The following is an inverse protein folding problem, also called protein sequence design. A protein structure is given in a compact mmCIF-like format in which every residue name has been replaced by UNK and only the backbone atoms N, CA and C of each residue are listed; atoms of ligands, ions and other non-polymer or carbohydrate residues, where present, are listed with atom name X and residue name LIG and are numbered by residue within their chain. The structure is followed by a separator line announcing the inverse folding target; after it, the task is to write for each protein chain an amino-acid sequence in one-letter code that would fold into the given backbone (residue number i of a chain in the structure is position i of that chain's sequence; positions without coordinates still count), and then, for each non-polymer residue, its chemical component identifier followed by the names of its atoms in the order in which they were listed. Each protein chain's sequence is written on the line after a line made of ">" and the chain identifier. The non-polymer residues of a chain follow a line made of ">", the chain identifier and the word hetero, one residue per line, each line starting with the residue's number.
data_IF_208870121761
#
_entry.id   IF_208870121761
#
_cell.length_a   1.000
_cell.length_b   1.000
_cell.length_c   1.000
_cell.angle_alpha   90.00
_cell.angle_beta   90.00
_cell.angle_gamma   90.00
#
_symmetry.space_group_name_H-M   'P 1'
#
loop_
_entity.id
_entity.type
_entity.pdbx_description
1 polymer ?
#
# COMPACT_ATOMS: atom_id res chain seq x y z
N UNK A 1 6.21 4.75 21.71
CA UNK A 1 7.15 4.24 20.42
C UNK A 1 7.10 4.38 18.86
N UNK A 2 7.80 4.27 18.02
CA UNK A 2 7.58 4.44 16.61
C UNK A 2 8.27 2.97 16.06
N UNK A 3 7.26 2.55 15.22
CA UNK A 3 8.14 1.49 14.09
C UNK A 3 7.77 1.54 12.90
N UNK A 4 8.62 1.12 11.57
CA UNK A 4 8.71 1.36 10.11
C UNK A 4 9.04 0.47 9.76
N UNK A 5 8.24 -0.11 8.80
CA UNK A 5 8.10 -1.55 7.52
C UNK A 5 8.32 -0.83 6.42
N UNK A 6 8.98 -1.20 5.34
CA UNK A 6 9.36 -1.19 4.49
C UNK A 6 8.38 -2.70 3.57
N UNK A 7 7.88 -2.02 2.38
CA UNK A 7 6.73 -3.07 1.73
C UNK A 7 7.43 -3.44 0.10
N UNK A 8 7.23 -4.49 -0.61
CA UNK A 8 6.93 -3.97 -1.91
C UNK A 8 5.96 -4.67 -2.68
N UNK A 9 5.11 -4.14 -3.23
CA UNK A 9 4.03 -4.53 -3.83
C UNK A 9 3.92 -4.05 -5.30
N UNK A 10 4.07 -4.96 -6.45
CA UNK A 10 3.63 -4.69 -7.91
C UNK A 10 5.03 -4.04 -8.30
N UNK A 11 5.95 -4.13 -8.26
CA UNK A 11 6.50 -3.79 -8.60
C UNK A 11 7.65 -2.24 -8.25
N UNK A 12 6.77 -1.83 -6.91
CA UNK A 12 6.54 -0.45 -6.14
C UNK A 12 7.50 -0.71 -4.94
N UNK A 13 8.34 0.09 -4.20
CA UNK A 13 8.57 -0.15 -3.20
C UNK A 13 7.99 1.06 -2.37
N UNK A 14 7.53 0.66 -0.62
CA UNK A 14 6.79 1.31 -0.35
C UNK A 14 7.21 1.30 1.38
N UNK A 15 6.58 2.28 2.24
CA UNK A 15 6.91 2.01 3.75
C UNK A 15 5.63 2.22 4.12
N UNK A 16 5.45 2.20 5.45
CA UNK A 16 4.34 2.59 6.23
C UNK A 16 5.08 2.75 8.23
N UNK A 17 4.69 3.37 8.79
CA UNK A 17 4.96 3.66 10.04
C UNK A 17 4.04 4.23 10.94
N UNK A 18 4.02 3.02 12.27
CA UNK A 18 3.10 3.24 12.98
C UNK A 18 3.61 3.88 14.10
N UNK A 19 2.53 4.44 14.95
CA UNK A 19 2.84 5.50 16.47
C UNK A 19 2.10 4.72 17.04
N UNK A 20 2.32 4.10 18.21
CA UNK A 20 1.87 3.55 19.48
C UNK A 20 1.72 5.14 20.43
N UNK A 21 0.08 6.10 20.79
CA UNK A 21 -0.31 6.32 21.86
C UNK A 21 -0.48 5.74 23.33
N UNK A 22 0.46 6.09 23.89
CA UNK A 22 0.60 5.73 25.21
C UNK A 22 -0.56 6.21 26.11
N UNK A 23 -1.43 7.40 26.15
CA UNK A 23 -2.15 7.94 26.84
C UNK A 23 -3.54 7.23 26.30
N UNK A 24 -3.50 7.48 24.95
CA UNK A 24 -5.26 6.85 24.48
C UNK A 24 -5.24 5.44 24.25
N UNK A 25 -3.97 4.73 24.38
CA UNK A 25 -3.53 2.89 24.24
C UNK A 25 -4.02 2.63 22.32
N UNK A 26 -3.99 3.40 21.59
CA UNK A 26 -4.00 3.36 20.72
C UNK A 26 -2.61 3.19 19.95
N UNK A 27 -2.99 2.34 18.50
CA UNK A 27 -1.81 2.41 17.65
C UNK A 27 -2.56 2.87 16.30
N UNK A 28 -1.80 4.68 15.23
CA UNK A 28 -2.19 5.49 14.87
C UNK A 28 -0.99 5.19 13.57
N UNK A 29 -1.13 5.11 12.00
CA UNK A 29 -0.70 5.22 11.00
C UNK A 29 -0.09 6.16 11.00
N UNK A 30 0.84 6.65 11.44
CA UNK A 30 1.39 7.69 11.18
C UNK A 30 1.85 8.29 9.89
N UNK A 31 2.80 7.45 9.23
CA UNK A 31 2.78 7.67 7.61
C UNK A 31 2.43 6.47 6.67
N UNK A 32 2.23 6.68 5.76
CA UNK A 32 1.86 5.73 4.82
C UNK A 32 2.66 6.09 2.87
N UNK A 33 3.98 5.69 2.42
CA UNK A 33 4.53 6.35 1.33
C UNK A 33 4.58 5.10 0.40
N UNK A 34 4.07 5.37 -1.18
CA UNK A 34 4.64 4.34 -1.79
C UNK A 34 5.05 5.04 -2.72
N UNK A 35 6.30 4.53 -2.90
CA UNK A 35 7.65 5.29 -4.33
C UNK A 35 6.56 5.00 -5.84
N UNK A 36 7.08 6.25 -6.11
CA UNK A 36 5.96 6.87 -7.26
C UNK A 36 6.86 6.13 -9.04
N UNK A 37 7.93 5.43 -8.48
CA UNK A 37 8.36 5.26 -9.30
C UNK A 37 8.20 3.27 -9.17
N UNK A 38 7.73 2.65 -10.26
CA UNK A 38 7.85 1.38 -10.49
C UNK A 38 8.36 1.10 -11.62
N UNK A 39 8.98 -0.70 -11.17
CA UNK A 39 9.64 -1.25 -12.02
C UNK A 39 8.85 -1.88 -12.92
N UNK A 40 8.56 -0.91 -14.37
CA UNK A 40 7.73 -1.42 -15.42
C UNK A 40 7.97 -2.59 -16.02
N UNK A 41 9.23 -3.47 -15.49
CA UNK A 41 9.09 -4.36 -16.02
C UNK A 41 8.84 -5.58 -15.39
N UNK A 42 8.77 -5.48 -14.09
CA UNK A 42 7.93 -6.16 -13.11
C UNK A 42 6.47 -6.03 -13.29
N UNK A 43 5.83 -4.90 -13.58
CA UNK A 43 4.37 -4.38 -13.83
C UNK A 43 3.71 -4.99 -14.71
N UNK A 44 4.32 -5.00 -15.93
CA UNK A 44 4.12 -5.68 -16.95
C UNK A 44 4.40 -7.19 -17.21
N UNK A 45 4.77 -7.98 -16.63
CA UNK A 45 5.15 -9.28 -16.47
C UNK A 45 3.66 -9.84 -15.46
N UNK A 46 3.60 -9.51 -14.81
CA UNK A 46 2.61 -9.14 -13.78
C UNK A 46 1.09 -9.44 -14.64
N UNK A 47 0.66 -7.93 -14.53
CA UNK A 47 0.05 -8.15 -15.89
C UNK A 47 -0.51 -9.22 -17.03
N UNK A 48 0.89 -9.69 -17.77
CA UNK A 48 0.88 -10.79 -18.50
C UNK A 48 0.50 -11.58 -17.75
N UNK A 49 1.03 -12.25 -16.47
CA UNK A 49 0.56 -13.19 -16.21
C UNK A 49 -0.86 -13.66 -15.56
N UNK A 50 -1.99 -12.51 -15.84
CA UNK A 50 -3.19 -12.02 -15.31
C UNK A 50 -3.12 -12.27 -13.61
N UNK A 51 -1.91 -11.94 -13.02
CA UNK A 51 -1.34 -11.69 -11.62
C UNK A 51 -2.31 -10.11 -11.28
N UNK A 52 -2.46 -9.32 -11.87
CA UNK A 52 -3.11 -7.57 -11.12
C UNK A 52 -4.56 -7.94 -11.91
N UNK A 53 -5.75 -8.35 -11.04
CA UNK A 53 -7.11 -8.27 -11.11
C UNK A 53 -7.09 -6.39 -11.72
N UNK A 54 -8.15 -6.10 -12.22
CA UNK A 54 -8.38 -5.00 -12.66
C UNK A 54 -9.54 -5.60 -11.10
N UNK A 55 -9.60 -4.60 -10.36
CA UNK A 55 -10.69 -4.03 -9.34
C UNK A 55 -10.89 -2.85 -10.09
N UNK A 56 -12.42 -2.94 -10.73
CA UNK A 56 -13.36 -2.10 -11.20
C UNK A 56 -14.19 -2.71 -9.46
N UNK A 57 -13.99 -1.79 -8.86
CA UNK A 57 -14.86 -2.17 -7.56
C UNK A 57 -15.82 -0.77 -7.68
N UNK A 58 -17.00 -1.78 -7.81
CA UNK A 58 -18.32 -1.07 -8.18
C UNK A 58 -18.29 0.38 -6.83
N UNK A 59 -18.41 1.53 -7.68
CA UNK A 59 -19.09 2.40 -7.25
C UNK A 59 -20.72 2.88 -7.14
N UNK A 60 -21.29 1.81 -6.41
CA UNK A 60 -22.66 1.67 -6.47
C UNK A 60 -22.72 3.39 -5.17
N UNK A 61 -23.13 4.04 -6.04
CA UNK A 61 -23.69 5.21 -5.75
C UNK A 61 -24.91 5.30 -5.39
N UNK A 62 -25.69 5.31 -3.93
CA UNK A 62 -26.64 4.66 -3.35
C UNK A 62 -26.58 5.92 -3.05
N UNK A 63 -27.15 6.86 -2.92
CA UNK A 63 -28.45 8.34 -2.14
C UNK A 63 -29.02 8.62 -3.25
#
# INVERSE_FOLDING_TARGET
>A
MFDAYNFRDCGKLGYIAFFYNEKQKLWTIKSFHVCDTSNTAIKDALERAGLLEDKQHETKRGL
#
